data_IF_122185694672
#
_entry.id   IF_122185694672
#
_cell.length_a   1.000
_cell.length_b   1.000
_cell.length_c   1.000
_cell.angle_alpha   90.00
_cell.angle_beta   90.00
_cell.angle_gamma   90.00
#
_symmetry.space_group_name_H-M   'P 1'
#
loop_
_entity.id
_entity.type
_entity.pdbx_description
1 polymer ?
#
# COMPACT_ATOMS: atom_id res chain seq x y z
N UNK A 1 11.62 5.80 23.93
CA UNK A 1 12.27 6.14 22.28
C UNK A 1 12.78 5.09 21.67
N UNK A 2 12.69 5.11 20.41
CA UNK A 2 13.63 3.95 19.33
C UNK A 2 14.75 5.10 19.32
N UNK A 3 16.01 3.12 19.54
CA UNK A 3 17.03 4.19 19.42
C UNK A 3 17.53 3.65 17.70
N UNK A 4 18.00 4.61 16.72
CA UNK A 4 17.82 4.62 15.44
C UNK A 4 19.59 4.14 15.02
N UNK A 5 20.14 3.91 15.87
CA UNK A 5 21.53 3.55 16.06
C UNK A 5 21.91 2.05 16.02
N UNK A 6 20.50 1.44 15.98
CA UNK A 6 20.86 -0.05 16.22
C UNK A 6 19.95 -0.40 15.19
N UNK A 7 20.21 -1.78 14.29
CA UNK A 7 19.52 -2.06 13.10
C UNK A 7 17.80 -2.33 13.37
N UNK A 8 17.15 -1.36 13.03
CA UNK A 8 15.58 -1.64 13.01
C UNK A 8 15.24 -2.59 12.10
N UNK A 9 14.37 -3.72 12.44
CA UNK A 9 13.24 -4.62 11.63
C UNK A 9 11.74 -4.42 11.65
N UNK A 10 11.13 -4.58 10.77
CA UNK A 10 9.68 -4.71 10.96
C UNK A 10 9.12 -6.35 10.51
N UNK A 11 8.75 -6.90 11.14
CA UNK A 11 8.47 -8.32 10.91
C UNK A 11 7.17 -8.58 10.61
N UNK A 12 6.50 -7.72 10.62
CA UNK A 12 5.05 -7.86 10.21
C UNK A 12 3.94 -6.80 9.66
N UNK A 13 4.76 -6.18 8.58
CA UNK A 13 4.11 -4.82 7.52
C UNK A 13 3.03 -5.54 6.46
N UNK A 14 2.00 -5.29 5.77
CA UNK A 14 0.69 -5.58 5.28
C UNK A 14 1.62 -4.64 4.39
N UNK A 15 1.42 -5.17 2.73
CA UNK A 15 1.81 -4.47 1.86
C UNK A 15 0.68 -4.06 1.40
N UNK A 16 -0.53 -4.59 1.07
CA UNK A 16 -2.04 -3.84 0.83
C UNK A 16 -2.42 -2.70 1.98
N UNK A 17 -1.87 -2.49 2.72
CA UNK A 17 -2.20 -1.37 4.24
C UNK A 17 -1.42 0.16 3.99
N UNK A 18 -0.46 -0.30 3.41
CA UNK A 18 0.73 0.58 3.46
C UNK A 18 0.97 1.14 1.89
N UNK A 19 0.08 1.61 0.95
CA UNK A 19 0.05 2.22 -0.32
C UNK A 19 0.04 3.92 0.20
N UNK A 20 1.21 4.76 -0.52
CA UNK A 20 1.05 5.82 -0.27
C UNK A 20 0.09 6.56 -0.61
N UNK A 21 -0.75 7.46 0.05
CA UNK A 21 -1.75 8.33 -0.36
C UNK A 21 -1.78 8.96 -1.66
N UNK A 22 -0.49 9.76 -2.10
CA UNK A 22 -0.09 9.78 -3.30
C UNK A 22 -0.69 8.84 -4.69
N UNK A 23 0.30 7.57 -4.19
CA UNK A 23 -0.24 6.74 -5.08
C UNK A 23 -1.71 6.55 -5.40
N UNK A 24 -2.49 6.32 -4.21
CA UNK A 24 -3.71 6.39 -4.39
C UNK A 24 -4.34 7.38 -5.48
N UNK A 25 -3.95 8.67 -5.19
CA UNK A 25 -4.16 9.48 -6.28
C UNK A 25 -3.72 9.57 -7.42
N UNK A 26 -2.46 8.89 -7.47
CA UNK A 26 -2.38 9.29 -8.79
C UNK A 26 -2.34 7.65 -9.75
N UNK A 27 -2.63 6.68 -8.99
CA UNK A 27 -3.30 5.74 -9.68
C UNK A 27 -4.99 5.58 -9.93
N UNK A 28 -6.01 6.52 -9.01
CA UNK A 28 -6.67 6.78 -9.74
C UNK A 28 -7.45 7.62 -10.18
N UNK A 29 -6.56 8.55 -10.76
CA UNK A 29 -6.61 9.66 -11.81
C UNK A 29 -5.56 8.70 -12.94
N UNK A 30 -4.91 7.80 -13.31
CA UNK A 30 -4.32 6.97 -14.17
C UNK A 30 -5.46 6.46 -15.02
N UNK A 31 -5.98 5.35 -13.88
CA UNK A 31 -7.23 4.64 -14.46
C UNK A 31 -8.83 5.02 -13.97
N UNK A 32 -8.81 6.27 -14.51
CA UNK A 32 -10.08 7.21 -14.04
C UNK A 32 -11.34 6.67 -12.89
N UNK A 33 -10.90 6.38 -11.87
CA UNK A 33 -11.33 5.64 -10.89
C UNK A 33 -11.96 6.64 -9.96
N UNK A 34 -13.33 6.53 -9.55
CA UNK A 34 -14.09 7.55 -8.24
C UNK A 34 -12.92 6.96 -6.72
N UNK A 35 -12.56 8.68 -6.30
CA UNK A 35 -11.83 8.87 -5.10
C UNK A 35 -12.49 9.48 -4.68
N UNK A 36 -12.72 9.52 -2.78
CA UNK A 36 -13.58 10.09 -1.71
C UNK A 36 -13.44 11.57 -2.15
N UNK A 37 -11.86 12.00 -2.87
CA UNK A 37 -11.40 13.35 -2.67
C UNK A 37 -10.31 13.55 -4.28
N UNK A 38 -9.88 14.44 -4.50
CA UNK A 38 -9.50 14.61 -5.28
C UNK A 38 -8.09 15.52 -5.65
N UNK A 39 -7.79 16.05 -4.30
CA UNK A 39 -6.32 16.35 -4.10
C UNK A 39 -5.89 15.59 -3.07
N UNK A 40 -4.26 15.13 -2.41
CA UNK A 40 -3.72 14.84 -1.10
C UNK A 40 -3.66 15.56 -0.52
N UNK A 41 -4.26 16.22 -0.15
CA UNK A 41 -4.77 17.12 1.10
C UNK A 41 -6.09 16.22 1.76
N UNK A 42 -6.83 16.56 0.74
CA UNK A 42 -8.37 16.43 0.90
C UNK A 42 -8.57 14.67 1.09
N UNK A 43 -7.71 13.72 0.66
CA UNK A 43 -7.56 12.32 0.19
C UNK A 43 -7.49 11.62 1.53
N UNK A 44 -6.25 12.34 2.23
CA UNK A 44 -5.89 12.14 3.57
C UNK A 44 -6.55 11.22 4.31
N UNK A 45 -7.62 12.07 4.71
CA UNK A 45 -8.51 11.48 6.17
C UNK A 45 -9.15 10.40 5.67
N UNK A 46 -9.33 9.90 4.24
CA UNK A 46 -9.97 8.64 3.67
C UNK A 46 -9.28 7.54 3.93
N UNK A 47 -7.79 7.52 3.56
CA UNK A 47 -7.17 6.98 3.18
C UNK A 47 -6.44 6.77 4.49
N UNK A 48 -5.77 7.52 5.34
CA UNK A 48 -4.97 7.22 6.79
C UNK A 48 -5.99 7.06 8.20
N UNK A 49 -5.42 6.47 9.15
CA UNK A 49 -5.47 7.25 10.55
C UNK A 49 -4.40 8.55 11.18
N UNK A 50 -5.48 9.30 10.69
CA UNK A 50 -5.38 10.64 11.39
C UNK A 50 -6.05 11.02 12.79
N UNK A 51 -6.76 10.59 13.08
CA UNK A 51 -7.82 10.56 14.74
C UNK A 51 -8.29 9.23 15.01
N UNK A 52 -8.57 9.12 16.15
CA UNK A 52 -9.15 7.99 16.31
C UNK A 52 -10.33 7.49 16.10
N UNK A 53 -10.31 5.98 15.32
CA UNK A 53 -11.31 5.44 14.86
C UNK A 53 -12.87 5.00 15.56
N UNK A 54 -14.00 4.85 15.43
CA UNK A 54 -14.84 4.13 16.21
C UNK A 54 -15.01 3.18 16.37
N UNK A 55 -14.34 2.25 14.88
CA UNK A 55 -14.40 0.86 15.56
C UNK A 55 -13.11 0.07 14.48
N UNK A 56 -13.28 -1.80 14.36
CA UNK A 56 -12.32 -1.93 12.99
C UNK A 56 -12.38 -1.80 11.62
N UNK A 57 -14.42 -1.38 11.40
CA UNK A 57 -15.16 -1.66 10.21
C UNK A 57 -14.43 -0.09 9.86
N UNK A 58 -14.32 0.59 10.42
CA UNK A 58 -14.63 1.85 10.18
C UNK A 58 -12.34 1.88 9.50
N UNK A 59 -11.82 1.54 10.46
CA UNK A 59 -10.40 1.40 10.09
C UNK A 59 -9.90 0.78 8.84
N UNK A 60 -10.75 -0.18 8.74
CA UNK A 60 -10.61 -1.60 7.26
C UNK A 60 -11.07 -0.61 6.28
N UNK A 61 -11.96 0.39 5.99
CA UNK A 61 -12.80 1.24 5.18
C UNK A 61 -11.95 2.27 4.33
N UNK A 62 -10.85 3.07 5.42
CA UNK A 62 -9.51 3.32 4.72
C UNK A 62 -8.54 2.25 4.13
N UNK A 63 -8.15 1.37 4.37
CA UNK A 63 -7.47 0.42 3.75
C UNK A 63 -7.77 -0.32 2.42
N UNK A 64 -9.16 -0.25 1.89
CA UNK A 64 -10.10 -0.39 1.15
C UNK A 64 -9.92 0.75 -0.25
N UNK A 65 -9.29 1.60 0.06
CA UNK A 65 -8.86 2.44 -1.15
C UNK A 65 -7.84 2.30 -1.75
N UNK A 66 -6.42 1.70 -0.94
CA UNK A 66 -5.86 1.92 -1.63
C UNK A 66 -5.80 0.15 -2.45
N UNK A 67 -6.50 -0.53 -2.15
CA UNK A 67 -6.78 -1.79 -3.07
C UNK A 67 -7.68 -1.49 -4.01
N UNK A 68 -8.67 -0.48 -3.89
CA UNK A 68 -9.57 -0.51 -5.24
C UNK A 68 -8.84 0.37 -6.27
N UNK A 69 -6.96 0.51 -6.32
CA UNK A 69 -6.94 1.44 -7.21
C UNK A 69 -6.24 0.98 -7.96
N UNK A 70 -5.74 -0.83 -7.58
CA UNK A 70 -4.74 -1.48 -8.08
C UNK A 70 -5.97 -2.02 -9.21
N UNK A 71 -5.48 -1.78 -10.60
CA UNK A 71 -6.27 -1.47 -11.48
C UNK A 71 -4.94 -2.81 -12.59
N UNK A 72 -4.12 -2.53 -12.44
CA UNK A 72 -3.09 -3.66 -12.96
C UNK A 72 -2.16 -3.86 -12.22
N UNK A 73 -1.55 -5.03 -12.77
CA UNK A 73 -0.39 -5.67 -12.32
C UNK A 73 0.80 -4.61 -11.86
N UNK A 74 0.76 -3.78 -13.24
CA UNK A 74 2.10 -2.36 -12.94
C UNK A 74 1.84 -2.28 -12.18
N UNK A 75 0.68 -1.73 -11.20
CA UNK A 75 0.13 -0.84 -10.05
C UNK A 75 0.55 -1.63 -8.81
N UNK A 76 0.57 -2.98 -8.94
CA UNK A 76 0.77 -4.01 -8.05
C UNK A 76 1.99 -4.41 -7.50
N UNK A 77 3.12 -4.02 -8.84
CA UNK A 77 4.44 -4.05 -9.02
C UNK A 77 4.87 -2.87 -7.99
N UNK A 78 4.40 -1.58 -8.61
CA UNK A 78 4.84 0.30 -7.92
C UNK A 78 4.58 0.25 -6.77
N UNK A 79 3.00 -0.38 -6.21
CA UNK A 79 3.24 -0.52 -4.69
C UNK A 79 4.13 -1.18 -3.90
N UNK A 80 4.44 -2.17 -4.54
CA UNK A 80 5.35 -3.36 -3.52
C UNK A 80 6.71 -2.55 -3.46
N UNK A 81 7.33 -2.14 -5.07
CA UNK A 81 8.34 -1.12 -4.61
C UNK A 81 8.49 0.31 -3.99
N UNK A 82 7.42 0.86 -4.05
CA UNK A 82 7.17 1.35 -3.06
C UNK A 82 7.17 1.55 -1.15
N UNK A 83 6.74 0.10 -1.15
CA UNK A 83 7.22 -0.01 0.27
C UNK A 83 8.27 -0.66 0.92
N UNK A 84 9.44 -0.97 -0.41
CA UNK A 84 10.69 -1.24 0.38
C UNK A 84 11.21 0.07 0.07
N UNK A 85 11.10 0.89 -0.76
CA UNK A 85 11.94 2.72 -0.41
C UNK A 85 11.43 3.26 0.72
N UNK A 86 9.97 2.72 0.96
CA UNK A 86 9.33 3.68 2.33
C UNK A 86 10.41 2.84 3.59
N UNK A 87 10.33 1.65 3.52
CA UNK A 87 11.34 0.85 4.42
C UNK A 87 12.59 1.65 4.54
N UNK A 88 13.19 1.56 3.80
CA UNK A 88 14.54 1.98 3.86
C UNK A 88 14.30 3.28 3.90
N UNK A 89 13.83 4.51 3.46
CA UNK A 89 13.99 5.87 4.00
C UNK A 89 13.54 6.00 5.94
N UNK A 90 12.72 4.47 6.00
CA UNK A 90 12.40 5.37 7.76
C UNK A 90 13.71 3.95 8.25
N UNK A 91 14.67 4.10 7.82
CA UNK A 91 16.25 3.44 8.57
C UNK A 91 15.72 1.53 9.01
N UNK A 92 14.99 1.58 8.28
CA UNK A 92 14.28 -0.16 9.03
C UNK A 92 15.50 -1.12 7.66
N UNK A 93 16.67 -2.04 8.45
CA UNK A 93 17.38 -2.59 7.96
C UNK A 93 16.83 -4.44 7.18
N UNK A 94 15.97 -4.61 7.71
CA UNK A 94 15.08 -5.77 7.89
C UNK A 94 13.17 -5.64 7.73
N UNK A 95 12.68 -5.88 6.70
CA UNK A 95 11.14 -5.91 6.61
C UNK A 95 10.67 -7.62 5.93
N UNK A 96 9.81 -8.04 7.37
CA UNK A 96 8.34 -8.72 6.31
C UNK A 96 7.31 -8.46 6.07
N UNK A 97 7.50 -8.51 4.17
CA UNK A 97 5.90 -7.86 4.11
C UNK A 97 5.34 -9.45 3.63
N UNK A 98 3.32 -8.88 4.19
CA UNK A 98 2.84 -9.69 4.16
C UNK A 98 1.88 -8.91 2.86
N UNK A 99 1.19 -10.11 2.06
CA UNK A 99 0.06 -9.73 1.61
C UNK A 99 -0.79 -10.25 1.16
N UNK A 100 -2.48 -10.44 0.68
CA UNK A 100 -3.25 -11.00 0.39
C UNK A 100 -3.94 -11.06 -1.31
N UNK A 101 -3.39 -11.62 -2.03
CA UNK A 101 -3.12 -11.64 -3.68
C UNK A 101 -4.67 -11.24 -4.17
N UNK A 102 -5.29 -12.45 -3.52
CA UNK A 102 -6.69 -12.53 -3.60
C UNK A 102 -7.37 -11.21 -3.58
N UNK A 103 -7.22 -10.55 -1.97
CA UNK A 103 -7.79 -9.18 -2.06
C UNK A 103 -7.28 -8.36 -2.74
N UNK A 104 -6.10 -8.22 -3.18
CA UNK A 104 -5.40 -7.29 -4.00
C UNK A 104 -6.01 -7.40 -5.31
N UNK A 105 -6.36 -8.58 -6.01
CA UNK A 105 -6.92 -8.63 -7.29
C UNK A 105 -7.96 -8.78 -7.76
N UNK A 106 -8.85 -8.73 -6.41
CA UNK A 106 -10.60 -8.82 -6.37
C UNK A 106 -11.02 -7.47 -7.13
N UNK A 107 -10.81 -6.43 -6.77
CA UNK A 107 -11.59 -4.82 -7.43
C UNK A 107 -11.22 -5.13 -8.57
N UNK A 108 -10.50 -5.57 -9.77
CA UNK A 108 -10.89 -5.52 -10.73
C UNK A 108 -10.41 -7.08 -11.46
N UNK A 109 -10.25 -7.61 -10.91
CA UNK A 109 -10.54 -9.04 -11.40
C UNK A 109 -9.16 -9.82 -11.85
N UNK A 110 -7.81 -9.40 -11.39
CA UNK A 110 -6.63 -9.16 -11.96
C UNK A 110 -6.25 -10.87 -11.60
N UNK A 111 -5.33 -11.67 -12.72
CA UNK A 111 -5.17 -13.01 -12.12
C UNK A 111 -4.10 -13.08 -10.88
N UNK A 112 -4.58 -13.42 -9.90
CA UNK A 112 -3.90 -13.86 -8.60
C UNK A 112 -2.19 -14.48 -8.84
N UNK A 113 -2.13 -15.10 -9.50
CA UNK A 113 -0.39 -15.77 -9.67
C UNK A 113 -0.19 -14.33 -10.38
N UNK A 114 -0.58 -13.70 -11.29
CA UNK A 114 0.13 -12.34 -11.34
C UNK A 114 0.48 -11.08 -10.67
N UNK A 115 -0.67 -11.24 -9.63
CA UNK A 115 -0.05 -9.99 -8.21
C UNK A 115 0.92 -10.70 -7.70
N UNK A 116 1.09 -11.76 -7.27
CA UNK A 116 2.39 -12.67 -6.93
C UNK A 116 3.22 -12.37 -7.81
N UNK A 117 3.07 -12.03 -8.69
CA UNK A 117 4.56 -12.18 -9.15
C UNK A 117 5.19 -10.32 -9.42
N UNK A 118 4.14 -9.77 -9.85
CA UNK A 118 4.01 -8.60 -9.61
C UNK A 118 4.82 -8.10 -8.40
N UNK A 119 4.19 -8.63 -7.67
CA UNK A 119 4.71 -7.87 -6.07
C UNK A 119 5.91 -8.46 -5.64
N UNK A 120 6.36 -9.76 -6.06
CA UNK A 120 7.82 -10.35 -6.02
C UNK A 120 9.10 -9.23 -6.84
N UNK A 121 8.56 -8.56 -8.13
CA UNK A 121 8.85 -8.21 -9.11
C UNK A 121 9.33 -6.72 -8.52
N UNK A 122 8.34 -6.18 -7.50
CA UNK A 122 8.32 -4.98 -7.15
C UNK A 122 9.36 -4.82 -5.84
N UNK A 123 9.09 -5.72 -4.83
CA UNK A 123 10.02 -5.78 -4.09
C UNK A 123 11.54 -6.38 -4.06
N UNK A 124 11.56 -7.09 -5.46
CA UNK A 124 12.72 -7.06 -5.83
C UNK A 124 14.19 -5.90 -6.62
N UNK A 125 13.04 -4.97 -6.93
CA UNK A 125 13.49 -3.90 -7.46
C UNK A 125 13.82 -2.58 -7.14
N UNK A 126 13.26 -2.67 -5.45
CA UNK A 126 13.31 -1.79 -4.48
C UNK A 126 14.37 -2.51 -3.28
N UNK A 127 14.55 -3.41 -3.43
CA UNK A 127 16.27 -4.00 -2.68
C UNK A 127 17.26 -3.67 -3.74
#
# INVERSE_FOLDING_TARGET
MIDTSLPLTDVHRHLDGNIRAQTILDLGRQFNLTLPAQTLETLIPHVQVTSTEPDLVSFLSKLDWGVKVLASLDACRRVAFENIEDAARNGLHYVELRFSPGYMAMAHQLPVAGVVEAVIAGVREGC
#
